data_IF_473529230577
#
_entry.id   IF_473529230577
#
_cell.length_a   1.000
_cell.length_b   1.000
_cell.length_c   1.000
_cell.angle_alpha   90.00
_cell.angle_beta   90.00
_cell.angle_gamma   90.00
#
_symmetry.space_group_name_H-M   'P 1'
#
loop_
_entity.id
_entity.type
_entity.pdbx_description
1 polymer ?
#
# COMPACT_ATOMS: atom_id res chain seq x y z
N UNK A 1 15.34 -4.52 5.02
CA UNK A 1 13.88 -3.49 4.55
C UNK A 1 14.31 -1.86 4.76
N UNK A 2 13.59 -1.42 3.60
CA UNK A 2 14.23 -0.15 3.18
C UNK A 2 13.67 0.79 4.20
N UNK A 3 13.65 2.01 4.37
CA UNK A 3 13.55 2.80 5.26
C UNK A 3 12.08 3.27 4.68
N UNK A 4 10.99 2.70 5.52
CA UNK A 4 9.60 3.66 5.38
C UNK A 4 9.04 4.39 6.21
N UNK A 5 8.12 6.13 5.48
CA UNK A 5 7.88 6.57 6.72
C UNK A 5 6.36 6.61 5.96
N UNK A 6 5.32 6.70 6.98
CA UNK A 6 3.92 6.97 6.69
C UNK A 6 3.79 8.53 7.14
N UNK A 7 3.20 9.33 5.85
CA UNK A 7 3.12 10.57 6.29
C UNK A 7 1.76 10.76 6.49
N UNK A 8 1.04 10.27 5.75
CA UNK A 8 -0.48 10.15 6.33
C UNK A 8 -1.13 8.80 6.50
N UNK A 9 -1.72 8.80 7.40
CA UNK A 9 -2.77 7.45 7.68
C UNK A 9 -4.05 7.46 8.55
N UNK A 10 -5.20 8.44 7.65
CA UNK A 10 -6.71 8.58 8.08
C UNK A 10 -7.21 7.40 8.97
N UNK A 11 -8.02 7.88 9.73
CA UNK A 11 -9.22 6.61 10.56
C UNK A 11 -10.57 6.59 9.20
N UNK A 12 -10.87 7.68 8.42
CA UNK A 12 -11.88 7.47 7.78
C UNK A 12 -12.00 7.30 6.30
N UNK A 13 -10.59 7.02 5.82
CA UNK A 13 -10.27 6.73 4.54
C UNK A 13 -9.02 5.32 4.39
N UNK A 14 -9.02 4.71 3.36
CA UNK A 14 -8.54 3.66 3.26
C UNK A 14 -7.31 4.22 2.33
N UNK A 15 -7.30 5.30 2.05
CA UNK A 15 -5.96 5.85 1.67
C UNK A 15 -4.68 6.23 2.71
N UNK A 16 -3.60 5.31 1.86
CA UNK A 16 -2.21 6.07 2.57
C UNK A 16 -1.40 6.18 1.88
N UNK A 17 -0.37 7.25 2.62
CA UNK A 17 0.89 7.91 1.83
C UNK A 17 1.97 8.18 2.60
N UNK A 18 3.34 8.00 1.98
CA UNK A 18 4.60 8.06 2.98
C UNK A 18 5.64 8.25 2.18
N UNK A 19 6.64 8.05 2.41
CA UNK A 19 7.82 7.44 1.71
C UNK A 19 8.98 6.51 2.04
N UNK A 20 9.17 5.59 0.95
CA UNK A 20 10.33 4.80 1.03
C UNK A 20 11.34 5.35 0.46
N UNK A 21 12.56 5.58 1.60
CA UNK A 21 13.62 6.05 1.42
C UNK A 21 13.27 7.55 1.06
N UNK A 22 13.68 7.97 -0.53
CA UNK A 22 12.81 9.43 -1.20
C UNK A 22 12.20 9.51 -1.41
N UNK A 23 11.54 8.10 -2.02
CA UNK A 23 10.15 8.38 -3.25
C UNK A 23 8.67 8.41 -2.36
N UNK A 24 8.18 9.21 -2.80
CA UNK A 24 6.60 9.07 -2.39
C UNK A 24 5.55 7.90 -2.85
N UNK A 25 5.06 7.96 -1.98
CA UNK A 25 3.99 6.56 -2.43
C UNK A 25 2.59 6.55 -1.81
N UNK A 26 1.71 6.44 -2.45
CA UNK A 26 -0.26 6.08 -2.33
C UNK A 26 -0.28 4.30 -2.45
N UNK A 27 -1.11 4.25 -1.36
CA UNK A 27 -1.62 3.26 -1.51
C UNK A 27 -3.30 3.51 -0.98
N UNK A 28 -4.08 2.28 -1.49
CA UNK A 28 -5.48 1.92 -1.36
C UNK A 28 -5.60 1.00 -0.20
N UNK A 29 -5.48 0.88 1.23
CA UNK A 29 -5.11 -0.33 2.16
C UNK A 29 -6.51 -1.10 2.75
N UNK A 30 -6.88 -1.87 2.78
CA UNK A 30 -8.39 -2.51 3.46
C UNK A 30 -8.17 -2.76 4.35
N UNK A 31 -8.78 -3.43 5.84
CA UNK A 31 -8.51 -4.64 6.72
C UNK A 31 -8.69 -5.13 6.83
N UNK A 32 -9.26 -6.21 5.29
CA UNK A 32 -9.51 -7.52 5.25
C UNK A 32 -8.82 -7.97 3.19
N UNK A 33 -8.07 -8.93 3.55
CA UNK A 33 -7.51 -9.06 2.20
C UNK A 33 -8.97 -9.06 1.32
N UNK A 34 -8.19 -8.81 -0.69
CA UNK A 34 -9.09 -9.50 -1.44
C UNK A 34 -8.56 -10.12 -3.05
N UNK A 35 -9.39 -10.23 -3.83
CA UNK A 35 -9.38 -10.82 -4.92
C UNK A 35 -8.36 -9.31 -5.44
N UNK A 36 -8.75 -7.89 -5.25
CA UNK A 36 -8.13 -6.81 -6.10
C UNK A 36 -7.02 -6.13 -5.47
N UNK A 37 -6.26 -7.31 -3.94
CA UNK A 37 -5.43 -7.00 -3.48
C UNK A 37 -4.18 -7.51 -4.40
N UNK A 38 -2.94 -6.80 -4.23
CA UNK A 38 -1.82 -6.92 -4.85
C UNK A 38 -1.31 -8.67 -4.30
N UNK A 39 -1.06 -9.85 -4.84
CA UNK A 39 -0.85 -11.02 -4.34
C UNK A 39 -2.13 -11.34 -3.40
N UNK A 40 -3.46 -10.52 -3.41
CA UNK A 40 -4.61 -10.94 -2.84
C UNK A 40 -4.59 -10.54 -1.35
N UNK A 41 -3.29 -9.64 -0.97
CA UNK A 41 -3.57 -9.38 -0.04
C UNK A 41 -4.58 -7.49 0.78
N UNK A 42 -4.36 -7.23 1.46
CA UNK A 42 -4.86 -5.92 1.74
C UNK A 42 -4.77 -4.31 0.63
N UNK A 43 -3.70 -4.21 -0.06
CA UNK A 43 -3.28 -3.17 -0.96
C UNK A 43 -3.58 -3.42 -2.01
N UNK A 44 -5.06 -2.49 -2.19
CA UNK A 44 -5.86 -2.78 -3.46
C UNK A 44 -5.56 -1.65 -4.66
N UNK A 45 -4.60 -1.01 -4.29
CA UNK A 45 -4.17 -0.08 -5.15
C UNK A 45 -2.87 0.26 -4.62
N UNK A 46 -1.47 1.16 -5.28
CA UNK A 46 -0.13 1.60 -4.92
C UNK A 46 0.32 2.17 -6.23
N UNK A 47 0.72 3.45 -5.86
CA UNK A 47 1.14 3.92 -6.53
C UNK A 47 2.53 4.52 -6.35
N UNK A 48 3.94 4.41 -6.63
CA UNK A 48 5.36 4.66 -6.16
C UNK A 48 6.13 5.65 -7.15
N UNK A 49 5.94 6.72 -6.85
CA UNK A 49 6.28 7.75 -8.02
C UNK A 49 7.29 7.25 -8.84
N UNK A 50 7.16 7.26 -10.31
CA UNK A 50 8.53 7.34 -11.25
C UNK A 50 8.74 5.63 -11.05
N UNK A 51 7.97 4.46 -10.26
CA UNK A 51 8.57 2.97 -10.12
C UNK A 51 7.31 2.32 -10.51
N UNK A 52 6.64 2.39 -9.93
CA UNK A 52 5.38 1.18 -9.83
C UNK A 52 3.80 1.72 -9.81
N UNK A 53 3.20 1.44 -10.45
CA UNK A 53 1.71 1.84 -9.91
C UNK A 53 0.56 0.55 -10.62
N UNK A 54 -0.12 0.31 -9.48
CA UNK A 54 -1.37 -0.81 -9.27
C UNK A 54 -2.35 -0.21 -9.11
N UNK A 55 -3.45 -0.48 -10.72
CA UNK A 55 -5.18 -0.11 -9.80
C UNK A 55 -5.61 -1.50 -10.20
N UNK A 56 -5.74 -2.37 -9.45
CA UNK A 56 -6.45 -3.90 -9.51
C UNK A 56 -5.88 -4.73 -10.56
N UNK A 57 -4.33 -3.81 -11.45
CA UNK A 57 -3.98 -4.34 -12.58
C UNK A 57 -2.65 -4.16 -12.59
N UNK A 58 -1.42 -4.42 -12.63
CA UNK A 58 -0.47 -4.01 -13.05
C UNK A 58 -0.27 -3.02 -14.18
N UNK A 59 -0.23 -1.71 -14.21
CA UNK A 59 0.07 -1.00 -15.29
C UNK A 59 1.70 -1.02 -15.57
N UNK A 60 2.95 -0.99 -14.76
CA UNK A 60 3.70 -1.39 -14.73
C UNK A 60 4.73 -1.40 -13.34
N UNK A 61 6.42 -1.83 -13.25
CA UNK A 61 6.66 -1.57 -12.57
C UNK A 61 6.38 -2.96 -10.86
N UNK A 62 5.82 -3.70 -11.40
CA UNK A 62 5.37 -5.45 -10.97
C UNK A 62 6.85 -5.75 -10.35
N UNK A 63 8.11 -5.41 -10.84
CA UNK A 63 9.07 -7.05 -9.97
C UNK A 63 9.64 -5.86 -9.75
N UNK A 64 9.42 -4.90 -9.04
CA UNK A 64 10.33 -3.82 -8.80
C UNK A 64 10.79 -3.67 -7.39
N UNK A 65 12.03 -3.94 -6.89
CA UNK A 65 12.07 -4.02 -5.38
C UNK A 65 11.28 -3.05 -3.75
N UNK A 66 10.85 -1.93 -4.77
CA UNK A 66 10.32 -1.08 -3.60
C UNK A 66 8.95 -1.85 -3.32
N UNK A 67 8.37 -2.41 -4.65
CA UNK A 67 6.79 -2.86 -4.76
C UNK A 67 6.60 -3.81 -2.98
N UNK A 68 8.16 -4.48 -3.08
CA UNK A 68 7.62 -5.44 -2.40
C UNK A 68 7.98 -5.06 -0.76
N UNK A 69 8.74 -4.49 -0.61
CA UNK A 69 8.89 -3.29 0.52
C UNK A 69 7.72 -2.55 0.97
N UNK A 70 7.49 -2.11 0.04
CA UNK A 70 5.94 -1.01 0.29
C UNK A 70 4.80 -1.98 1.32
N UNK A 71 4.67 -3.10 0.18
CA UNK A 71 3.47 -4.00 0.11
C UNK A 71 3.50 -4.72 1.67
N UNK A 72 4.41 -5.48 1.90
CA UNK A 72 4.53 -5.97 2.69
C UNK A 72 4.73 -5.26 4.22
N UNK A 73 5.28 -3.90 4.34
CA UNK A 73 4.86 -3.30 5.13
C UNK A 73 3.92 -2.52 5.81
N UNK A 74 2.73 -2.60 4.42
CA UNK A 74 1.08 -2.49 4.24
C UNK A 74 0.32 -3.39 5.14
N UNK A 75 1.04 -4.34 4.44
CA UNK A 75 0.24 -5.65 4.81
C UNK A 75 0.29 -6.05 6.19
N UNK A 76 1.11 -5.50 7.07
CA UNK A 76 1.53 -5.79 8.64
C UNK A 76 0.96 -4.95 9.17
N UNK A 77 0.73 -3.60 8.41
CA UNK A 77 -0.35 -2.45 9.05
C UNK A 77 -1.76 -2.64 10.37
N UNK A 78 -1.93 -1.99 11.19
CA UNK A 78 -2.98 -2.20 11.83
C UNK A 78 -4.41 -1.85 11.19
N UNK A 79 -5.36 -2.85 11.66
CA UNK A 79 -6.84 -2.89 11.37
C UNK A 79 -7.15 -0.85 11.28
N UNK A 80 -7.63 -0.12 10.56
CA UNK A 80 -7.99 1.46 10.30
C UNK A 80 -9.34 1.41 10.63
N UNK A 81 -10.83 0.51 10.55
CA UNK A 81 -11.73 0.68 11.16
C UNK A 81 -11.12 -0.12 12.25
N UNK A 82 -11.83 0.44 13.55
CA UNK A 82 -12.44 -0.52 14.88
C UNK A 82 -13.38 -1.02 14.96
N UNK A 83 -13.55 -2.53 14.91
CA UNK A 83 -14.89 -2.93 14.72
C UNK A 83 -16.39 -2.72 15.54
N UNK A 84 -16.90 -2.97 14.90
CA UNK A 84 -18.66 -2.81 15.28
C UNK A 84 -19.24 -2.76 14.40
N UNK A 85 -20.05 -3.41 13.67
CA UNK A 85 -21.45 -3.93 13.33
C UNK A 85 -22.35 -4.19 14.38
#
# INVERSE_FOLDING_TARGET
MRKIKLNYFPNDSNWVGGTIEDLEFEAKVFDEPSKYGIYGGKVSKLSIDGIANYDRGWEFGEDEPFVKDVVEFLEDSTKRFGGGF
#
